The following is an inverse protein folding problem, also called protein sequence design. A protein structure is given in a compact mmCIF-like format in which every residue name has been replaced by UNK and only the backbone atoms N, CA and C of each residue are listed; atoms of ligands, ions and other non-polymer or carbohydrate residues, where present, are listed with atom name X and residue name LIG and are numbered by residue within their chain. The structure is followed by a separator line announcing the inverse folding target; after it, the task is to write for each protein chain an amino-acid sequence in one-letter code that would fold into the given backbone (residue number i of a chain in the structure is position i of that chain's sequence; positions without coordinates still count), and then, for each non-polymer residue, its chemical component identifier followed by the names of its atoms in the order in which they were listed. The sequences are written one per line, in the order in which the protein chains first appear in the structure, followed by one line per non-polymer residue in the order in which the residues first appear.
data_IF_721930855558
#
_entry.id   IF_721930855558
#
_cell.length_a   1.000
_cell.length_b   1.000
_cell.length_c   1.000
_cell.angle_alpha   90.00
_cell.angle_beta   90.00
_cell.angle_gamma   90.00
#
_symmetry.space_group_name_H-M   'P 1'
#
loop_
_entity.id
_entity.type
_entity.pdbx_description
1 polymer ?
#
# COMPACT_ATOMS: atom_id res chain seq x y z
N UNK A 1 17.25 2.12 2.25
CA UNK A 1 18.21 1.80 3.14
C UNK A 1 18.30 0.59 3.80
N UNK A 2 16.69 0.61 4.46
CA UNK A 2 16.64 -0.90 5.23
C UNK A 2 16.73 -1.82 4.55
N UNK A 3 16.56 -2.18 2.77
CA UNK A 3 16.36 -3.39 2.05
C UNK A 3 18.02 -3.65 1.57
N UNK A 4 18.83 -2.34 1.60
CA UNK A 4 20.21 -3.06 1.07
C UNK A 4 20.80 -3.26 2.01
N UNK A 5 20.66 -3.14 3.67
CA UNK A 5 21.04 -3.49 4.57
C UNK A 5 20.61 -5.04 5.14
N UNK A 6 20.14 -5.54 4.38
CA UNK A 6 19.64 -6.83 4.78
C UNK A 6 18.88 -7.29 6.10
N UNK A 7 17.68 -6.46 6.23
CA UNK A 7 17.06 -5.99 7.32
C UNK A 7 15.74 -6.12 6.44
N UNK A 8 15.17 -7.08 6.07
CA UNK A 8 13.75 -7.56 5.44
C UNK A 8 12.62 -6.75 6.21
N UNK A 9 12.48 -7.47 7.60
CA UNK A 9 11.76 -6.86 8.44
C UNK A 9 11.33 -5.10 8.80
N UNK A 10 12.14 -4.68 9.10
CA UNK A 10 12.35 -3.31 8.91
C UNK A 10 11.79 -3.06 7.84
N UNK A 11 12.33 -2.87 6.46
CA UNK A 11 11.58 -2.38 5.19
C UNK A 11 10.00 -2.79 5.19
N UNK A 12 9.69 -3.77 5.80
CA UNK A 12 8.03 -4.47 6.00
C UNK A 12 7.42 -3.58 6.89
N UNK A 13 7.80 -3.10 7.45
CA UNK A 13 7.35 -2.66 8.77
C UNK A 13 7.79 -1.25 8.73
N UNK A 14 8.30 -0.41 7.82
CA UNK A 14 8.85 0.60 7.18
C UNK A 14 7.77 0.92 6.04
N UNK A 15 7.02 -0.15 5.06
CA UNK A 15 5.85 0.03 4.42
C UNK A 15 4.43 0.34 5.28
N UNK A 16 4.39 -0.75 5.80
CA UNK A 16 2.92 -1.03 6.90
C UNK A 16 2.60 0.09 7.44
N UNK A 17 3.98 0.59 8.50
CA UNK A 17 3.74 1.76 9.47
C UNK A 17 3.45 2.98 8.63
N UNK A 18 4.02 3.49 7.30
CA UNK A 18 3.63 4.32 6.89
C UNK A 18 2.74 4.35 6.06
N UNK A 19 1.98 3.50 6.00
CA UNK A 19 0.36 3.64 5.52
C UNK A 19 -0.57 3.36 6.54
N UNK A 20 -0.73 3.10 7.40
CA UNK A 20 -1.48 2.94 8.76
C UNK A 20 -0.83 4.60 9.53
N UNK A 21 0.12 5.29 9.28
CA UNK A 21 0.48 6.19 9.29
C UNK A 21 -0.20 7.40 8.77
N UNK A 22 -0.48 7.27 7.23
CA UNK A 22 -0.81 7.99 6.74
C UNK A 22 -2.81 7.98 6.61
N UNK A 23 -2.75 6.68 6.62
CA UNK A 23 -4.18 6.63 6.87
C UNK A 23 -5.18 6.94 8.25
N UNK A 24 -4.29 7.13 9.65
CA UNK A 24 -4.64 7.76 10.42
C UNK A 24 -4.50 8.93 11.51
N UNK A 25 -3.50 9.18 10.88
CA UNK A 25 -2.32 10.88 11.05
C UNK A 25 -3.29 11.53 9.85
N UNK A 26 -2.70 11.53 8.69
CA UNK A 26 -2.40 12.10 7.93
C UNK A 26 -4.15 12.89 7.50
N UNK A 27 -5.12 11.32 7.08
CA UNK A 27 -6.02 11.52 6.44
C UNK A 27 -7.07 11.58 7.40
N UNK A 28 -6.83 11.11 8.64
CA UNK A 28 -7.48 11.04 9.53
C UNK A 28 -8.00 13.02 10.01
N UNK A 29 -6.46 13.45 10.58
CA UNK A 29 -6.51 14.64 10.93
C UNK A 29 -6.88 15.77 9.83
N UNK A 30 -7.00 15.52 8.62
CA UNK A 30 -7.30 16.16 7.40
C UNK A 30 -8.81 16.50 7.38
N UNK A 31 -9.46 15.08 7.77
CA UNK A 31 -10.74 14.81 7.43
C UNK A 31 -11.80 15.52 8.72
N UNK A 32 -10.82 15.76 10.02
CA UNK A 32 -11.19 16.55 10.82
C UNK A 32 -11.57 17.92 10.95
N UNK A 33 -10.66 18.40 9.92
CA UNK A 33 -10.04 19.84 9.78
C UNK A 33 -11.11 20.83 8.14
N UNK A 34 -10.68 19.42 7.21
CA UNK A 34 -11.43 19.85 5.77
C UNK A 34 -12.42 18.81 5.68
N UNK A 35 -13.50 18.26 5.30
CA UNK A 35 -14.54 17.17 4.75
C UNK A 35 -13.59 16.66 3.97
N UNK A 36 -13.22 15.56 3.59
CA UNK A 36 -12.77 15.27 2.22
C UNK A 36 -13.55 14.55 1.27
N UNK A 37 -14.40 15.31 0.64
CA UNK A 37 -15.16 14.50 -0.36
C UNK A 37 -14.42 13.80 -1.37
N UNK A 38 -14.66 12.03 -1.37
CA UNK A 38 -13.84 10.88 -2.19
C UNK A 38 -14.44 11.16 -3.72
N UNK A 39 -15.14 12.37 -4.60
CA UNK A 39 -15.47 12.52 -5.43
C UNK A 39 -14.88 12.19 -6.27
N UNK A 40 -13.64 11.58 -6.60
CA UNK A 40 -12.45 11.03 -7.73
C UNK A 40 -12.46 10.05 -7.33
N UNK A 41 -12.91 8.98 -6.63
CA UNK A 41 -12.23 7.78 -6.13
C UNK A 41 -13.01 6.87 -7.20
N UNK A 42 -12.36 6.22 -7.58
CA UNK A 42 -13.62 5.29 -8.29
C UNK A 42 -13.46 3.81 -7.67
N UNK A 43 -14.83 3.20 -7.71
CA UNK A 43 -15.18 1.60 -6.64
C UNK A 43 -13.55 0.92 -6.92
N UNK A 44 -13.04 1.10 -8.61
CA UNK A 44 -11.76 -0.03 -8.75
C UNK A 44 -10.64 0.91 -7.88
N UNK A 45 -10.55 1.76 -7.72
CA UNK A 45 -9.60 2.88 -7.24
C UNK A 45 -9.55 1.82 -5.79
N UNK A 46 -10.77 2.10 -4.77
CA UNK A 46 -10.88 1.65 -3.40
C UNK A 46 -10.73 0.11 -3.27
N UNK A 47 -11.10 -0.36 -4.29
CA UNK A 47 -11.20 -2.41 -4.42
C UNK A 47 -9.58 -3.02 -4.70
N UNK A 48 -8.94 -1.95 -5.17
CA UNK A 48 -7.48 -2.40 -5.39
C UNK A 48 -6.64 -2.01 -4.23
N UNK A 49 -7.19 -0.90 -3.70
CA UNK A 49 -6.23 -0.74 -2.66
C UNK A 49 -6.51 -1.49 -1.22
N UNK A 50 -7.51 -2.01 -1.53
CA UNK A 50 -8.42 -2.97 -0.46
C UNK A 50 -7.63 -4.12 -0.64
N UNK A 51 -7.63 -4.40 -1.81
CA UNK A 51 -6.80 -5.63 -2.37
C UNK A 51 -5.76 -5.92 -1.83
N UNK A 52 -5.32 -4.88 -2.38
CA UNK A 52 -3.61 -4.77 -2.11
C UNK A 52 -3.47 -5.03 -0.69
N UNK A 53 -3.99 -4.40 0.53
CA UNK A 53 -3.76 -4.24 1.61
C UNK A 53 -4.26 -5.95 2.55
N UNK A 54 -5.40 -6.29 1.58
CA UNK A 54 -5.73 -7.77 1.93
C UNK A 54 -4.56 -8.25 1.97
N UNK A 55 -3.87 -8.39 0.76
CA UNK A 55 -2.78 -9.44 0.31
C UNK A 55 -1.61 -9.12 0.93
N UNK A 56 -1.29 -7.70 1.43
CA UNK A 56 0.05 -7.66 2.45
C UNK A 56 -0.20 -8.53 4.11
N UNK A 57 -1.46 -8.87 4.14
CA UNK A 57 -1.88 -9.20 5.42
C UNK A 57 -1.29 -10.55 5.46
N UNK A 58 -1.23 -12.00 4.52
CA UNK A 58 -0.85 -13.05 4.84
C UNK A 58 0.84 -13.04 4.43
N UNK A 59 1.94 -11.86 4.07
CA UNK A 59 2.89 -11.64 3.94
C UNK A 59 3.65 -10.92 5.06
N UNK A 60 2.55 -10.64 6.20
CA UNK A 60 2.76 -10.21 7.92
C UNK A 60 2.81 -11.61 8.13
N UNK A 61 2.14 -12.28 8.03
CA UNK A 61 2.16 -13.58 8.98
C UNK A 61 3.09 -14.65 8.70
N UNK A 62 4.08 -14.38 7.18
CA UNK A 62 4.75 -15.33 7.29
C UNK A 62 6.05 -14.98 6.99
N UNK A 63 6.68 -14.21 8.68
CA UNK A 63 7.26 -13.62 9.15
C UNK A 63 7.93 -12.64 8.82
N UNK A 64 7.40 -11.70 8.33
CA UNK A 64 7.81 -10.43 7.87
C UNK A 64 8.60 -9.55 7.05
N UNK A 65 9.32 -11.32 6.19
CA UNK A 65 10.07 -11.08 4.97
C UNK A 65 9.14 -11.07 3.57
N UNK A 66 9.65 -10.19 3.00
CA UNK A 66 8.95 -9.91 1.72
C UNK A 66 10.04 -10.77 0.72
N UNK A 67 9.62 -11.70 0.34
CA UNK A 67 10.77 -12.64 -0.94
C UNK A 67 10.42 -11.51 -2.01
N UNK A 68 11.39 -11.68 -3.44
CA UNK A 68 11.77 -11.45 -4.36
C UNK A 68 10.44 -11.46 -5.42
N UNK A 69 10.20 -12.60 -5.30
CA UNK A 69 8.23 -13.27 -6.08
C UNK A 69 7.57 -12.05 -5.52
N UNK A 70 7.21 -12.08 -4.28
CA UNK A 70 5.90 -11.71 -3.54
C UNK A 70 6.15 -9.95 -4.03
N UNK A 71 7.34 -9.57 -3.63
CA UNK A 71 7.88 -8.15 -4.15
C UNK A 71 7.59 -7.94 -5.85
N UNK A 72 7.60 -8.74 -6.67
CA UNK A 72 7.43 -8.87 -8.22
C UNK A 72 6.29 -8.69 -8.28
N UNK A 73 5.47 -9.56 -7.81
CA UNK A 73 3.84 -9.79 -7.71
C UNK A 73 3.30 -8.46 -7.79
N UNK A 74 3.28 -7.83 -6.51
CA UNK A 74 3.14 -6.65 -6.21
C UNK A 74 3.62 -5.41 -7.38
N UNK A 75 4.34 -5.42 -7.34
CA UNK A 75 4.97 -4.52 -8.28
C UNK A 75 4.38 -4.87 -10.10
N UNK A 76 4.01 -5.89 -10.44
CA UNK A 76 3.34 -6.38 -11.65
C UNK A 76 2.07 -5.44 -11.33
N UNK A 77 1.37 -6.10 -10.24
CA UNK A 77 -0.66 -5.11 -9.91
C UNK A 77 -0.34 -4.46 -10.17
N UNK A 78 0.61 -3.67 -9.22
CA UNK A 78 0.82 -1.92 -9.87
C UNK A 78 1.10 -1.59 -10.75
N UNK A 79 1.73 -1.77 -11.96
CA UNK A 79 2.13 -1.40 -13.14
C UNK A 79 0.87 -1.79 -13.79
N UNK A 80 0.27 -2.84 -13.78
CA UNK A 80 -1.23 -2.88 -14.42
C UNK A 80 -2.08 -1.96 -13.72
N UNK A 81 -2.28 -1.82 -12.65
CA UNK A 81 -3.48 -0.31 -12.24
C UNK A 81 -2.54 0.52 -12.41
N UNK A 82 -1.55 1.06 -12.67
CA UNK A 82 -1.26 2.49 -13.67
C UNK A 82 -1.61 2.47 -14.96
N UNK A 83 -1.22 0.93 -16.12
CA UNK A 83 -1.77 1.23 -17.47
C UNK A 83 -3.00 1.26 -17.04
N UNK A 84 -3.59 0.83 -16.74
CA UNK A 84 -5.09 0.91 -16.22
C UNK A 84 -5.76 2.36 -16.24
N UNK A 85 -5.71 3.02 -14.84
CA UNK A 85 -5.55 3.94 -15.06
C UNK A 85 -5.06 5.52 -15.61
N UNK A 86 -3.73 4.81 -16.39
CA UNK A 86 -3.13 5.78 -17.00
C UNK A 86 -4.55 6.56 -18.07
N UNK A 87 -4.56 8.14 -18.30
CA UNK A 87 -5.26 8.86 -19.49
C UNK A 87 -4.86 8.54 -20.73
N UNK A 88 -5.72 8.01 -21.81
CA UNK A 88 -5.90 8.25 -22.57
C UNK A 88 -5.84 9.11 -23.63
#
# INVERSE_FOLDING_TARGET
VAAIRRQPDIAVGNVVGSNIFNLLAILGLTSVIVPFSAAGLTVIDTTVMLGTAVLTLPLMFTGFTLTRKEGLLLLLVYLGYIAYRWPK
#
